data_IF_508968660681
#
_entry.id   IF_508968660681
#
_cell.length_a   1.000
_cell.length_b   1.000
_cell.length_c   1.000
_cell.angle_alpha   90.00
_cell.angle_beta   90.00
_cell.angle_gamma   90.00
#
_symmetry.space_group_name_H-M   'P 1'
#
loop_
_entity.id
_entity.type
_entity.pdbx_description
1 polymer ?
#
# COMPACT_ATOMS: atom_id res chain seq x y z
N UNK A 1 -16.63 -31.83 12.54
CA UNK A 1 -15.71 -31.23 11.82
C UNK A 1 -15.86 -30.02 12.38
N UNK A 2 -14.83 -29.41 13.25
CA UNK A 2 -15.36 -27.91 13.40
C UNK A 2 -14.53 -26.87 12.78
N UNK A 3 -14.61 -26.28 11.57
CA UNK A 3 -14.50 -25.26 10.81
C UNK A 3 -14.03 -24.09 11.67
N UNK A 4 -12.78 -23.70 12.25
CA UNK A 4 -12.59 -22.20 13.07
C UNK A 4 -12.71 -21.28 12.08
N UNK A 5 -13.13 -20.89 12.00
CA UNK A 5 -13.89 -19.27 11.44
C UNK A 5 -12.05 -18.67 11.47
N UNK A 6 -11.67 -18.74 9.91
CA UNK A 6 -10.54 -18.04 9.22
C UNK A 6 -10.82 -16.61 9.97
N UNK A 7 -10.02 -16.01 10.94
CA UNK A 7 -9.93 -14.37 11.25
C UNK A 7 -9.58 -13.58 10.53
N UNK A 8 -10.53 -13.49 9.44
CA UNK A 8 -10.51 -13.18 8.11
C UNK A 8 -10.58 -11.07 8.40
N UNK A 9 -9.49 -10.94 9.69
CA UNK A 9 -9.68 -9.57 9.46
C UNK A 9 -8.65 -8.84 8.44
N UNK A 10 -9.44 -7.72 7.46
CA UNK A 10 -9.08 -7.19 6.78
C UNK A 10 -7.93 -6.10 6.94
N UNK A 11 -6.70 -6.21 6.94
CA UNK A 11 -5.46 -5.26 7.19
C UNK A 11 -5.14 -4.15 6.55
N UNK A 12 -5.61 -2.99 6.87
CA UNK A 12 -5.39 -1.73 6.25
C UNK A 12 -4.02 -0.61 6.90
N UNK A 13 -3.33 -0.48 6.29
CA UNK A 13 -2.65 0.17 6.40
C UNK A 13 -2.73 1.96 5.49
N UNK A 14 -2.78 3.14 6.80
CA UNK A 14 -2.90 4.30 6.04
C UNK A 14 -1.68 5.06 6.79
N UNK A 15 -1.26 6.04 5.52
CA UNK A 15 0.20 6.83 6.27
C UNK A 15 0.24 7.80 4.64
N UNK A 16 0.84 9.19 5.44
CA UNK A 16 1.04 10.04 4.23
C UNK A 16 2.74 10.34 4.15
N UNK A 17 2.91 10.15 3.11
CA UNK A 17 3.98 10.07 2.20
C UNK A 17 4.87 11.38 1.96
N UNK A 18 4.13 12.64 2.33
CA UNK A 18 4.26 13.51 2.22
C UNK A 18 5.71 14.16 0.88
N UNK A 19 4.70 13.95 -0.08
CA UNK A 19 5.47 13.44 -1.59
C UNK A 19 6.82 13.14 -1.61
N UNK A 20 7.40 12.20 -0.90
CA UNK A 20 8.67 11.63 -0.97
C UNK A 20 8.22 10.13 -2.32
N UNK A 21 9.39 10.33 -2.96
CA UNK A 21 9.03 9.14 -3.95
C UNK A 21 10.04 8.35 -2.85
N UNK A 22 11.42 8.58 -2.20
CA UNK A 22 11.48 7.41 -1.26
C UNK A 22 11.10 6.88 -0.40
N UNK A 23 10.20 7.46 0.80
CA UNK A 23 9.01 7.05 0.89
C UNK A 23 8.52 6.09 0.90
N UNK A 24 7.59 6.22 -0.69
CA UNK A 24 6.74 5.76 -1.13
C UNK A 24 7.64 4.07 -1.69
N UNK A 25 8.87 4.44 -2.14
CA UNK A 25 9.69 3.38 -2.66
C UNK A 25 9.87 2.28 -1.33
N UNK A 26 10.16 2.73 -0.53
CA UNK A 26 10.66 2.01 1.01
C UNK A 26 9.66 1.19 1.21
N UNK A 27 8.27 2.20 1.54
CA UNK A 27 7.18 1.45 1.86
C UNK A 27 6.65 0.33 0.89
N UNK A 28 6.50 0.23 -0.64
CA UNK A 28 6.28 -0.60 -1.39
C UNK A 28 7.01 -1.59 -1.57
N UNK A 29 8.38 -1.55 -1.27
CA UNK A 29 9.28 -2.59 -1.95
C UNK A 29 9.73 -3.65 -0.66
N UNK A 30 9.34 -2.91 0.89
CA UNK A 30 9.23 -3.83 1.59
C UNK A 30 8.64 -4.78 2.14
N UNK A 31 9.01 -5.95 2.61
CA UNK A 31 8.43 -7.08 3.21
C UNK A 31 7.14 -6.74 4.48
N UNK A 32 6.75 -5.12 5.15
CA UNK A 32 6.13 -4.81 5.78
C UNK A 32 5.13 -4.39 4.97
N UNK A 33 5.00 -4.07 3.75
CA UNK A 33 3.94 -4.17 2.98
C UNK A 33 3.01 -4.90 2.81
N UNK A 34 3.94 -6.37 2.63
CA UNK A 34 3.24 -7.41 2.29
C UNK A 34 2.39 -7.88 3.80
N UNK A 35 2.48 -7.46 4.99
CA UNK A 35 1.29 -7.43 5.98
C UNK A 35 0.30 -7.04 6.38
N UNK A 36 -0.18 -5.88 5.16
CA UNK A 36 -1.18 -5.40 4.77
C UNK A 36 -1.80 -5.99 3.73
N UNK A 37 -3.51 -5.61 3.38
CA UNK A 37 -4.03 -6.35 2.51
C UNK A 37 -4.63 -4.94 1.44
N UNK A 38 -4.63 -3.58 2.20
CA UNK A 38 -4.38 -2.30 1.79
C UNK A 38 -3.58 -1.69 1.90
N UNK A 39 -3.02 -0.78 1.77
CA UNK A 39 -2.53 0.42 1.77
C UNK A 39 -2.94 1.65 0.98
N UNK A 40 -3.25 2.56 1.82
CA UNK A 40 -3.63 4.00 1.56
C UNK A 40 -2.72 5.31 1.75
N UNK A 41 -2.52 5.48 0.59
CA UNK A 41 -0.86 6.75 0.96
C UNK A 41 -2.01 8.42 0.65
N UNK A 42 -1.96 8.81 1.53
CA UNK A 42 -1.67 10.68 1.54
C UNK A 42 -0.88 11.39 1.16
N UNK A 43 -0.84 12.31 0.07
CA UNK A 43 -0.02 12.65 -0.32
C UNK A 43 1.78 12.15 -1.51
N UNK A 44 0.74 10.79 -2.21
CA UNK A 44 1.62 10.43 -3.01
C UNK A 44 2.79 10.68 -3.64
N UNK A 45 3.60 10.64 -3.88
CA UNK A 45 4.94 11.37 -4.50
C UNK A 45 4.04 10.69 -6.13
N UNK A 46 3.92 11.84 -6.72
CA UNK A 46 3.21 11.65 -8.04
C UNK A 46 4.51 12.19 -8.96
N UNK A 47 4.59 11.73 -10.40
CA UNK A 47 5.54 11.85 -11.27
C UNK A 47 5.15 13.19 -11.98
N UNK A 48 5.94 13.46 -13.48
CA UNK A 48 5.25 14.33 -14.07
C UNK A 48 3.94 14.33 -15.11
N UNK A 49 3.69 13.45 -15.20
CA UNK A 49 2.39 12.55 -15.68
C UNK A 49 1.04 12.38 -14.51
N UNK A 50 1.65 13.23 -13.30
CA UNK A 50 0.33 12.83 -12.23
C UNK A 50 0.25 11.79 -11.52
N UNK A 51 1.26 10.94 -12.23
CA UNK A 51 0.65 9.08 -12.27
C UNK A 51 1.88 8.94 -10.49
N UNK A 52 0.66 7.93 -9.81
CA UNK A 52 1.64 7.68 -8.44
C UNK A 52 2.65 6.77 -9.15
N UNK A 53 3.60 5.55 -8.41
CA UNK A 53 4.15 5.15 -8.86
C UNK A 53 4.13 3.33 -7.62
N UNK A 54 3.80 2.08 -8.46
CA UNK A 54 3.95 1.23 -7.87
C UNK A 54 4.82 -0.28 -8.22
N UNK A 55 5.02 -0.97 -7.71
CA UNK A 55 5.66 -2.45 -7.65
C UNK A 55 4.41 -3.37 -8.63
N UNK A 56 5.25 -4.39 -9.41
CA UNK A 56 4.08 -5.29 -9.90
C UNK A 56 3.40 -5.90 -8.79
N UNK A 57 3.56 -6.26 -7.41
CA UNK A 57 3.32 -6.76 -5.96
C UNK A 57 1.77 -5.69 -5.83
N UNK A 58 1.29 -4.85 -6.47
CA UNK A 58 0.29 -3.42 -6.32
C UNK A 58 -0.27 -3.01 -7.58
N UNK A 59 -1.70 -3.48 -7.17
CA UNK A 59 -2.42 -2.71 -7.75
C UNK A 59 -3.34 -1.57 -7.64
N UNK A 60 -2.72 0.05 -8.17
CA UNK A 60 -3.22 0.84 -7.53
C UNK A 60 -4.43 1.27 -8.71
N UNK A 61 -5.17 1.77 -7.14
CA UNK A 61 -6.64 2.64 -7.42
C UNK A 61 -6.70 3.79 -7.45
N UNK A 62 -6.92 4.57 -9.00
CA UNK A 62 -7.49 6.21 -8.16
C UNK A 62 -8.61 6.60 -7.29
N UNK A 63 -8.83 7.53 -6.81
CA UNK A 63 -10.34 8.09 -6.97
C UNK A 63 -10.72 8.35 -8.04
#
# INVERSE_FOLDING_TARGET
MNSQPLDTTLQILQINANNSDFAQQDLLNDRFAEQWDVIVIQEPYKNFLGNTRATHRWHVVYP
#
